data_IF_790599476898
#
_entry.id   IF_790599476898
#
_cell.length_a   1.000
_cell.length_b   1.000
_cell.length_c   1.000
_cell.angle_alpha   90.00
_cell.angle_beta   90.00
_cell.angle_gamma   90.00
#
_symmetry.space_group_name_H-M   'P 1'
#
loop_
_entity.id
_entity.type
_entity.pdbx_description
1 polymer ?
#
# COMPACT_ATOMS: atom_id res chain seq x y z
N UNK A 1 41.91 -49.15 -13.82
CA UNK A 1 41.77 -47.63 -13.93
C UNK A 1 40.73 -47.19 -14.71
N UNK A 2 39.77 -46.63 -14.73
CA UNK A 2 38.35 -46.07 -15.10
C UNK A 2 39.09 -44.69 -15.95
N UNK A 3 39.20 -44.67 -17.03
CA UNK A 3 39.41 -43.61 -17.86
C UNK A 3 38.21 -42.59 -17.56
N UNK A 4 38.78 -41.36 -16.98
CA UNK A 4 37.76 -39.77 -16.81
C UNK A 4 37.94 -39.43 -17.81
N UNK A 5 36.90 -39.26 -18.68
CA UNK A 5 36.59 -38.74 -20.50
C UNK A 5 36.62 -36.95 -19.85
N UNK A 6 37.94 -36.44 -20.62
CA UNK A 6 38.19 -34.80 -20.51
C UNK A 6 36.46 -34.48 -21.12
N UNK A 7 36.38 -33.09 -20.41
CA UNK A 7 35.30 -32.31 -21.35
C UNK A 7 35.82 -31.63 -22.77
N UNK A 8 34.84 -31.51 -23.25
CA UNK A 8 35.41 -30.91 -24.46
C UNK A 8 35.13 -29.61 -24.73
N UNK A 9 36.18 -29.02 -25.53
CA UNK A 9 35.86 -27.49 -25.98
C UNK A 9 34.34 -27.41 -26.44
N UNK A 10 34.45 -27.80 -27.55
CA UNK A 10 32.70 -27.50 -28.26
C UNK A 10 31.67 -27.80 -26.91
N UNK A 11 31.73 -29.19 -26.10
CA UNK A 11 30.55 -28.83 -24.97
C UNK A 11 30.59 -27.67 -24.19
N UNK A 12 31.76 -27.02 -23.74
CA UNK A 12 31.89 -26.20 -23.34
C UNK A 12 31.24 -24.88 -23.98
N UNK A 13 31.49 -24.54 -25.16
CA UNK A 13 30.69 -23.38 -26.05
C UNK A 13 29.51 -23.62 -26.52
N UNK A 14 29.11 -24.82 -26.68
CA UNK A 14 27.68 -25.26 -26.88
C UNK A 14 26.51 -24.72 -25.82
N UNK A 15 27.06 -25.20 -24.38
CA UNK A 15 26.19 -24.51 -23.22
C UNK A 15 26.13 -23.33 -22.97
N UNK A 16 27.51 -22.45 -22.99
CA UNK A 16 27.33 -20.88 -22.95
C UNK A 16 26.37 -20.48 -23.97
N UNK A 17 26.42 -21.16 -25.00
CA UNK A 17 25.55 -20.34 -26.23
C UNK A 17 24.32 -21.05 -25.78
N UNK A 18 23.91 -21.66 -25.65
CA UNK A 18 22.48 -22.63 -25.12
C UNK A 18 21.96 -21.14 -23.82
N UNK A 19 22.95 -20.74 -22.56
CA UNK A 19 22.89 -19.93 -21.84
C UNK A 19 22.20 -18.38 -22.30
N UNK A 20 23.15 -18.12 -23.68
CA UNK A 20 22.72 -17.06 -24.19
C UNK A 20 21.75 -16.62 -24.38
N UNK A 21 20.73 -17.67 -25.46
CA UNK A 21 19.57 -17.99 -25.84
C UNK A 21 18.75 -17.46 -24.67
N UNK A 22 18.83 -18.64 -23.56
CA UNK A 22 18.02 -18.67 -22.64
C UNK A 22 17.92 -17.41 -21.62
N UNK A 23 18.93 -16.46 -21.99
CA UNK A 23 19.10 -15.44 -20.98
C UNK A 23 18.51 -13.97 -21.65
N UNK A 24 19.08 -13.88 -23.23
CA UNK A 24 18.10 -12.94 -23.73
C UNK A 24 16.47 -12.78 -24.20
N UNK A 25 15.89 -14.08 -23.92
CA UNK A 25 14.60 -14.55 -23.73
C UNK A 25 13.74 -14.61 -22.61
N UNK A 26 14.57 -14.87 -21.49
CA UNK A 26 13.69 -14.77 -19.79
C UNK A 26 14.45 -13.27 -19.37
N UNK A 27 15.36 -12.25 -19.79
CA UNK A 27 15.45 -11.03 -18.91
C UNK A 27 14.47 -10.27 -19.11
N UNK A 28 13.43 -9.90 -20.75
CA UNK A 28 12.71 -9.14 -20.51
C UNK A 28 11.55 -9.37 -19.72
N UNK A 29 11.06 -10.63 -19.69
CA UNK A 29 10.22 -10.95 -18.90
C UNK A 29 10.10 -10.91 -17.27
N UNK A 30 11.48 -10.98 -16.76
CA UNK A 30 12.11 -11.29 -15.51
C UNK A 30 11.55 -10.12 -14.70
N UNK A 31 11.74 -8.79 -15.75
CA UNK A 31 11.94 -7.50 -15.41
C UNK A 31 10.23 -7.04 -14.89
N UNK A 32 9.80 -7.50 -16.00
CA UNK A 32 7.73 -7.15 -15.69
C UNK A 32 7.26 -8.42 -14.89
N UNK A 33 7.95 -9.35 -14.24
CA UNK A 33 7.29 -9.56 -13.25
C UNK A 33 7.34 -9.31 -12.12
N UNK A 34 8.56 -8.55 -11.66
CA UNK A 34 8.75 -7.67 -10.36
C UNK A 34 8.10 -6.47 -10.22
N UNK A 35 7.93 -6.02 -11.37
CA UNK A 35 6.59 -4.76 -11.54
C UNK A 35 5.09 -5.31 -10.88
N UNK A 36 5.02 -6.67 -11.49
CA UNK A 36 3.51 -7.36 -11.49
C UNK A 36 3.12 -7.82 -9.79
N UNK A 37 4.48 -7.97 -9.50
CA UNK A 37 4.73 -8.53 -8.36
C UNK A 37 4.64 -7.23 -7.11
N UNK A 38 4.85 -6.33 -7.37
CA UNK A 38 4.71 -4.84 -6.65
C UNK A 38 3.34 -4.37 -6.72
N UNK A 39 2.95 -4.28 -7.94
CA UNK A 39 1.68 -3.98 -7.91
C UNK A 39 0.45 -4.77 -7.54
N UNK A 40 0.31 -6.56 -7.44
CA UNK A 40 -0.10 -7.30 -6.75
C UNK A 40 -0.25 -6.97 -5.09
N UNK A 41 1.05 -6.95 -4.79
CA UNK A 41 1.56 -6.63 -2.89
C UNK A 41 0.54 -4.96 -2.69
N UNK A 42 0.54 -4.29 -3.20
CA UNK A 42 -0.15 -3.29 -3.61
C UNK A 42 -2.14 -3.22 -3.02
N UNK A 43 -2.36 -3.93 -4.25
CA UNK A 43 -3.63 -3.99 -4.35
C UNK A 43 -3.97 -5.54 -3.16
N UNK A 44 -3.24 -6.13 -2.68
CA UNK A 44 -3.15 -6.55 -1.53
C UNK A 44 -3.62 -6.19 -0.06
N UNK A 45 -2.40 -5.29 -0.28
CA UNK A 45 -2.63 -4.30 1.09
C UNK A 45 -4.19 -3.17 0.94
N UNK A 46 -4.22 -2.76 -0.30
CA UNK A 46 -5.36 -1.94 -0.61
C UNK A 46 -6.79 -2.82 -0.10
N UNK A 47 -6.70 -4.35 -0.79
CA UNK A 47 -7.82 -5.13 -0.32
C UNK A 47 -7.85 -5.19 1.58
N UNK A 48 -6.80 -5.17 1.64
CA UNK A 48 -7.10 -5.60 3.43
C UNK A 48 -7.24 -3.85 4.46
N UNK A 49 -6.91 -2.65 3.32
CA UNK A 49 -7.42 -1.77 4.27
C UNK A 49 -8.66 -1.37 3.90
N UNK A 50 -9.55 -1.64 2.47
CA UNK A 50 -10.99 -1.82 2.50
C UNK A 50 -11.95 -2.49 3.16
N UNK A 51 -11.02 -3.94 3.80
CA UNK A 51 -11.42 -5.11 4.53
C UNK A 51 -11.74 -4.74 6.08
N UNK A 52 -10.71 -3.98 6.34
CA UNK A 52 -10.57 -3.08 7.56
C UNK A 52 -11.76 -2.08 7.84
N UNK A 53 -11.90 -1.25 6.93
CA UNK A 53 -13.12 0.00 6.92
C UNK A 53 -14.55 -0.85 6.86
N UNK A 54 -14.59 -1.72 6.35
CA UNK A 54 -16.11 -2.62 6.69
C UNK A 54 -16.42 -3.31 7.79
N UNK A 55 -14.90 -3.85 8.52
CA UNK A 55 -15.38 -4.28 10.11
C UNK A 55 -15.51 -3.45 10.72
N UNK A 56 -14.83 -2.16 10.95
CA UNK A 56 -14.78 -1.01 11.86
C UNK A 56 -16.22 -0.23 11.75
N UNK A 57 -16.61 0.07 10.61
CA UNK A 57 -17.59 0.53 10.42
C UNK A 57 -18.90 -0.09 10.78
N UNK A 58 -18.62 -1.76 10.71
CA UNK A 58 -19.96 -2.20 11.15
C UNK A 58 -20.25 -2.62 12.80
N UNK A 59 -18.93 -2.34 13.24
CA UNK A 59 -18.47 -2.42 14.61
C UNK A 59 -19.16 -0.76 14.86
N UNK A 60 -18.76 0.38 14.75
CA UNK A 60 -19.54 1.78 14.74
C UNK A 60 -21.30 1.51 14.85
N UNK A 61 -21.73 1.01 13.57
CA UNK A 61 -22.97 1.14 13.37
C UNK A 61 -23.83 0.11 14.35
N UNK A 62 -23.05 -0.79 15.04
CA UNK A 62 -23.51 -1.32 16.32
C UNK A 62 -23.70 -0.56 17.47
N UNK A 63 -22.42 0.01 17.47
CA UNK A 63 -22.14 0.97 18.50
C UNK A 63 -23.05 2.35 18.77
N UNK A 64 -23.60 2.61 17.36
CA UNK A 64 -24.31 3.81 17.25
C UNK A 64 -23.47 5.22 17.36
N UNK A 65 -22.29 5.35 16.86
CA UNK A 65 -21.50 5.94 16.63
C UNK A 65 -20.91 6.10 14.96
N UNK A 66 -21.64 5.55 14.12
CA UNK A 66 -21.05 5.41 12.63
C UNK A 66 -21.64 7.11 11.92
N UNK A 67 -22.16 7.83 12.77
CA UNK A 67 -22.57 9.26 12.22
C UNK A 67 -21.73 10.26 12.93
N UNK A 68 -20.79 9.97 13.89
CA UNK A 68 -20.34 10.86 14.72
C UNK A 68 -18.93 11.26 14.14
N UNK A 69 -18.58 12.46 14.36
CA UNK A 69 -17.68 12.92 13.37
C UNK A 69 -16.32 12.98 14.18
N UNK A 70 -15.24 12.31 13.78
CA UNK A 70 -13.80 13.00 14.73
C UNK A 70 -13.40 14.09 15.69
N UNK A 71 -12.78 14.00 16.99
CA UNK A 71 -12.50 15.37 17.89
C UNK A 71 -11.26 15.68 17.24
N UNK A 72 -10.70 16.65 17.86
CA UNK A 72 -9.68 16.95 18.35
C UNK A 72 -8.58 16.61 19.33
N UNK A 73 -9.78 15.91 19.92
CA UNK A 73 -8.86 15.12 21.03
C UNK A 73 -9.58 14.01 21.45
N UNK A 74 -8.44 13.47 21.84
CA UNK A 74 -8.14 11.87 21.44
C UNK A 74 -9.13 11.17 22.41
N UNK A 75 -9.11 12.24 23.99
CA UNK A 75 -10.20 11.96 24.73
C UNK A 75 -11.53 11.41 24.47
N UNK A 76 -12.18 12.37 23.35
CA UNK A 76 -13.35 12.41 23.38
C UNK A 76 -13.60 11.82 22.02
N UNK A 77 -12.65 11.59 21.05
CA UNK A 77 -13.48 10.88 19.74
C UNK A 77 -13.63 9.50 19.96
N UNK A 78 -14.93 9.24 18.66
CA UNK A 78 -15.53 7.87 19.14
C UNK A 78 -14.22 7.01 18.83
N UNK A 79 -14.60 5.29 19.28
CA UNK A 79 -13.65 4.52 19.32
C UNK A 79 -14.32 3.36 19.44
N UNK A 80 -14.23 2.38 17.89
CA UNK A 80 -14.79 1.33 18.42
C UNK A 80 -13.51 0.06 17.87
N UNK A 81 -13.86 -1.07 19.17
CA UNK A 81 -12.99 -2.03 19.26
C UNK A 81 -11.39 -1.71 19.28
N UNK A 82 -11.36 -0.55 19.75
CA UNK A 82 -10.33 0.05 19.91
C UNK A 82 -9.76 0.97 19.01
N UNK A 83 -10.43 1.10 17.76
CA UNK A 83 -9.98 2.22 16.51
C UNK A 83 -10.63 2.67 16.80
N UNK A 84 -10.10 4.46 16.95
CA UNK A 84 -10.57 5.61 16.73
C UNK A 84 -10.99 5.85 15.68
N UNK A 85 -12.03 6.49 15.65
CA UNK A 85 -13.35 6.32 13.96
C UNK A 85 -13.61 7.67 13.71
N UNK A 86 -13.89 8.01 12.39
CA UNK A 86 -14.54 9.26 12.19
C UNK A 86 -15.45 8.73 11.02
N UNK A 87 -16.71 9.21 11.36
CA UNK A 87 -18.34 8.94 10.67
C UNK A 87 -17.75 6.96 10.71
N UNK A 88 -18.14 6.57 11.80
CA UNK A 88 -17.96 4.71 11.58
C UNK A 88 -16.70 4.41 10.83
N UNK A 89 -15.81 5.36 10.18
CA UNK A 89 -14.65 4.48 9.64
C UNK A 89 -12.98 4.45 10.59
N UNK A 90 -12.26 3.96 10.41
CA UNK A 90 -10.78 4.66 11.23
C UNK A 90 -10.54 6.06 10.51
N UNK A 91 -9.56 6.72 11.63
CA UNK A 91 -8.75 8.03 11.20
C UNK A 91 -7.21 7.58 10.62
N UNK A 92 -6.81 8.41 9.42
CA UNK A 92 -5.75 8.34 8.89
C UNK A 92 -4.14 8.74 9.47
N UNK A 93 -4.63 9.29 10.59
CA UNK A 93 -3.79 10.01 11.50
C UNK A 93 -3.93 9.76 13.14
N UNK A 94 -2.89 9.65 13.88
CA UNK A 94 -3.01 9.46 14.94
C UNK A 94 -4.08 10.89 15.56
N UNK A 95 -5.10 10.56 16.64
CA UNK A 95 -5.35 11.56 17.45
C UNK A 95 -5.32 12.21 18.43
N UNK A 96 -3.93 13.09 19.00
CA UNK A 96 -2.96 13.39 20.23
C UNK A 96 -1.37 12.28 20.06
N UNK A 97 -1.39 12.06 21.14
CA UNK A 97 -0.36 10.80 21.46
C UNK A 97 -0.70 9.29 20.99
N UNK A 98 -1.94 9.37 20.78
CA UNK A 98 -2.69 7.49 20.64
C UNK A 98 -2.49 7.20 18.80
N UNK A 99 -1.83 6.56 18.55
CA UNK A 99 -1.64 5.93 17.08
C UNK A 99 -3.25 5.22 17.38
N UNK A 100 -4.24 4.97 17.32
CA UNK A 100 -4.93 4.13 16.99
C UNK A 100 -6.04 4.70 15.57
N UNK A 101 -5.49 4.53 14.69
CA UNK A 101 -6.31 5.31 12.55
C UNK A 101 -6.04 3.43 12.53
N UNK A 102 -6.18 3.85 11.15
CA UNK A 102 -6.35 2.76 10.23
C UNK A 102 -4.86 1.61 10.22
N UNK A 103 -3.62 2.37 11.10
CA UNK A 103 -3.08 0.99 11.89
C UNK A 103 -3.21 0.28 12.54
N UNK A 104 -3.77 0.53 13.58
CA UNK A 104 -4.36 -0.35 14.20
C UNK A 104 -5.87 -1.41 13.60
N UNK A 105 -6.81 -1.02 12.36
CA UNK A 105 -7.45 -1.48 11.88
C UNK A 105 -6.86 -2.74 10.92
N UNK A 106 -6.03 -2.52 10.46
CA UNK A 106 -4.85 -3.07 9.21
C UNK A 106 -3.51 -3.66 10.30
N UNK A 107 -3.67 -4.87 10.55
CA UNK A 107 -2.49 -5.81 10.53
C UNK A 107 -1.01 -5.68 10.06
N UNK A 108 0.22 -5.04 10.30
CA UNK A 108 1.48 -5.10 9.75
C UNK A 108 1.37 -3.50 9.38
N UNK A 109 0.46 -2.43 9.54
CA UNK A 109 1.13 -0.85 9.37
C UNK A 109 1.05 -0.23 10.24
N UNK A 110 2.36 0.90 10.81
CA UNK A 110 3.38 0.68 9.71
C UNK A 110 4.00 -0.52 10.39
N UNK A 111 5.03 -1.14 9.64
CA UNK A 111 5.76 -2.45 9.36
C UNK A 111 6.94 -2.41 9.05
N UNK A 112 7.22 -3.85 8.81
CA UNK A 112 8.31 -4.30 8.75
C UNK A 112 8.39 -4.38 6.55
N UNK A 113 7.16 -4.39 6.09
CA UNK A 113 7.12 -4.65 4.85
C UNK A 113 6.79 -3.13 4.22
N UNK A 114 5.61 -2.21 4.86
CA UNK A 114 5.24 -1.07 4.68
C UNK A 114 5.98 -0.09 6.04
N UNK A 115 5.59 1.55 4.81
CA UNK A 115 6.50 2.19 5.92
C UNK A 115 5.36 3.96 4.94
N UNK A 116 5.30 4.40 6.15
CA UNK A 116 4.65 5.98 5.62
C UNK A 116 5.16 6.76 4.36
N UNK A 117 4.82 7.21 3.79
CA UNK A 117 5.05 7.76 2.48
C UNK A 117 4.27 8.89 2.51
N UNK A 118 4.78 10.17 2.49
CA UNK A 118 4.37 11.11 2.44
C UNK A 118 3.59 11.49 0.60
N UNK A 119 2.33 12.00 0.63
CA UNK A 119 2.14 12.41 -0.84
C UNK A 119 1.87 13.66 -1.17
N UNK A 120 1.84 13.88 -2.62
CA UNK A 120 1.46 15.62 -3.09
C UNK A 120 0.22 15.14 -3.61
N UNK A 121 -0.94 15.58 -2.63
CA UNK A 121 -2.52 15.50 -3.22
C UNK A 121 -3.03 16.90 -3.49
N UNK A 122 -3.62 16.37 -4.72
CA UNK A 122 -4.38 17.90 -5.87
C UNK A 122 -5.86 17.41 -5.46
N UNK A 123 -6.66 18.36 -5.56
CA UNK A 123 -8.06 18.41 -4.99
C UNK A 123 -8.58 18.97 -3.51
N UNK A 124 -9.59 18.31 -3.24
CA UNK A 124 -9.88 18.59 -1.80
C UNK A 124 -10.19 16.93 -0.96
N UNK A 125 -8.71 17.03 -0.76
CA UNK A 125 -8.99 15.68 -0.18
C UNK A 125 -9.04 15.60 1.89
N UNK A 126 -9.99 15.24 2.20
CA UNK A 126 -9.92 14.66 3.53
C UNK A 126 -8.56 14.17 3.98
N UNK A 127 -8.56 14.22 5.22
CA UNK A 127 -7.45 13.74 5.55
C UNK A 127 -7.03 12.36 5.72
N UNK A 128 -6.10 12.12 4.96
CA UNK A 128 -5.30 10.86 4.43
C UNK A 128 -4.10 10.26 4.74
N UNK A 129 -3.05 9.20 4.43
CA UNK A 129 -2.07 8.76 4.83
C UNK A 129 -1.98 7.73 3.35
N UNK A 130 -0.77 7.67 3.34
CA UNK A 130 -0.10 6.67 2.40
C UNK A 130 1.08 5.72 3.04
N UNK A 131 1.12 4.62 2.59
CA UNK A 131 1.60 3.28 2.35
C UNK A 131 2.60 3.19 1.35
N UNK A 132 3.83 2.96 1.81
CA UNK A 132 4.71 2.56 0.36
C UNK A 132 5.48 1.09 0.92
N UNK A 133 6.38 0.38 0.14
CA UNK A 133 7.42 -0.64 0.26
C UNK A 133 8.42 -0.32 1.22
N UNK A 134 8.71 -0.84 2.23
CA UNK A 134 9.80 -0.47 2.79
C UNK A 134 11.28 -0.50 2.24
N UNK A 135 11.83 0.54 2.85
CA UNK A 135 13.13 1.27 2.05
C UNK A 135 12.64 2.58 0.62
N UNK A 136 11.44 2.83 0.77
CA UNK A 136 11.19 4.00 -0.11
C UNK A 136 11.13 5.21 0.86
N UNK A 137 12.15 6.30 0.43
CA UNK A 137 11.80 7.25 0.67
C UNK A 137 10.70 8.01 1.28
N UNK A 138 10.43 8.12 2.78
CA UNK A 138 9.09 9.12 3.32
C UNK A 138 8.93 10.52 2.45
N UNK A 139 9.68 10.99 1.92
CA UNK A 139 9.74 12.51 1.53
C UNK A 139 9.32 12.53 0.04
N UNK A 140 8.28 13.33 -0.48
CA UNK A 140 7.49 13.33 -0.97
C UNK A 140 8.62 14.07 -2.23
N UNK A 141 9.69 15.00 -2.00
CA UNK A 141 10.53 15.33 -2.99
C UNK A 141 11.59 14.95 -3.73
N UNK A 142 11.59 13.20 -2.78
CA UNK A 142 12.71 12.39 -3.60
C UNK A 142 11.94 11.15 -4.13
N UNK A 143 10.64 10.88 -4.00
CA UNK A 143 9.94 9.85 -4.25
C UNK A 143 8.96 10.23 -5.60
N UNK A 144 8.54 11.42 -5.55
CA UNK A 144 7.64 11.67 -6.28
C UNK A 144 6.44 11.49 -6.70
N UNK A 145 6.00 10.91 -5.20
CA UNK A 145 4.27 10.22 -5.59
C UNK A 145 3.18 11.63 -5.54
N UNK A 146 2.30 11.40 -6.48
CA UNK A 146 1.46 12.11 -6.76
C UNK A 146 -0.09 11.26 -6.63
N UNK A 147 -0.96 12.07 -5.51
CA UNK A 147 -2.23 11.82 -5.48
C UNK A 147 -3.30 13.04 -5.67
N UNK A 148 -4.07 12.41 -6.87
CA UNK A 148 -5.20 13.24 -7.59
C UNK A 148 -6.31 12.67 -7.80
N UNK A 149 -7.19 13.17 -6.36
CA UNK A 149 -9.02 13.06 -5.93
C UNK A 149 -9.93 13.12 -7.29
N UNK A 150 -9.62 14.40 -8.03
CA UNK A 150 -10.62 14.63 -8.99
C UNK A 150 -10.33 13.97 -10.60
N UNK A 151 -9.06 13.11 -10.86
CA UNK A 151 -9.11 12.65 -11.84
C UNK A 151 -9.42 10.94 -12.03
N UNK A 152 -9.37 10.37 -13.55
CA UNK A 152 -9.37 8.75 -13.25
C UNK A 152 -8.26 8.16 -13.20
N UNK A 153 -6.88 8.09 -13.08
CA UNK A 153 -5.75 6.98 -12.91
C UNK A 153 -5.14 7.50 -11.61
N UNK A 154 -5.57 7.62 -9.98
CA UNK A 154 -5.04 9.28 -9.29
C UNK A 154 -3.62 8.93 -8.67
N UNK A 155 -2.64 9.26 -8.50
CA UNK A 155 -1.62 9.21 -10.18
C UNK A 155 -0.15 8.82 -9.36
N UNK A 156 1.11 8.95 -10.62
CA UNK A 156 1.98 8.37 -10.56
C UNK A 156 2.92 8.33 -9.16
N UNK A 157 2.99 6.69 -8.86
CA UNK A 157 3.42 6.18 -8.06
C UNK A 157 3.70 4.82 -7.13
N UNK A 158 3.90 4.12 -6.22
CA UNK A 158 3.80 3.12 -5.83
C UNK A 158 3.44 2.63 -4.38
N UNK A 159 2.27 3.49 -4.28
CA UNK A 159 1.96 3.23 -2.39
C UNK A 159 0.22 3.18 -2.52
N UNK A 160 -0.22 2.74 -1.63
CA UNK A 160 -1.32 2.89 -1.00
C UNK A 160 -2.11 3.66 -0.41
N UNK A 161 -3.06 4.52 -0.90
CA UNK A 161 -3.46 5.65 0.00
C UNK A 161 -5.08 5.65 0.52
N UNK A 162 -4.54 5.79 2.07
CA UNK A 162 -6.44 5.86 2.33
C UNK A 162 -6.48 6.83 2.96
N UNK A 163 -8.38 7.24 2.47
CA UNK A 163 -8.24 8.77 2.60
C UNK A 163 -9.92 8.43 3.96
N UNK A 164 -9.93 8.96 4.53
CA UNK A 164 -11.01 9.12 5.67
C UNK A 164 -12.21 9.86 5.34
N UNK A 165 -13.49 9.69 5.63
CA UNK A 165 -14.74 10.04 5.52
C UNK A 165 -14.75 11.33 6.07
N UNK A 166 -15.23 11.93 4.55
CA UNK A 166 -15.57 13.31 4.53
C UNK A 166 -16.53 14.14 5.54
N UNK A 167 -17.45 12.78 5.61
CA UNK A 167 -18.84 13.07 6.21
C UNK A 167 -19.23 11.99 6.44
N UNK A 168 -20.61 11.94 7.34
CA UNK A 168 -21.63 10.98 7.55
C UNK A 168 -22.23 10.35 6.06
N UNK A 169 -22.09 10.92 4.66
CA UNK A 169 -23.00 10.49 3.49
C UNK A 169 -21.74 10.48 2.80
N UNK A 170 -20.14 10.83 2.86
CA UNK A 170 -18.82 10.49 2.08
C UNK A 170 -17.44 9.68 2.55
N UNK A 171 -18.39 8.74 2.14
CA UNK A 171 -17.47 7.27 3.02
C UNK A 171 -16.09 7.34 2.92
N UNK A 172 -15.33 7.01 3.58
CA UNK A 172 -13.65 6.28 3.81
C UNK A 172 -13.61 5.51 2.61
N UNK A 173 -12.06 5.44 1.92
CA UNK A 173 -11.71 4.48 0.96
C UNK A 173 -10.20 4.47 1.09
N UNK A 174 -9.36 3.78 -0.02
CA UNK A 174 -8.47 2.87 0.21
C UNK A 174 -8.15 3.20 -1.28
N UNK A 175 -7.28 3.52 -2.20
CA UNK A 175 -6.86 3.37 -3.02
C UNK A 175 -5.57 3.18 -3.61
N UNK A 176 -5.25 1.70 -4.24
CA UNK A 176 -3.97 0.94 -4.68
C UNK A 176 -3.10 2.14 -5.96
N UNK A 177 -2.62 2.66 -5.65
CA UNK A 177 -1.49 2.94 -6.62
C UNK A 177 -0.47 2.77 -7.50
N UNK A 178 -0.33 2.30 -8.41
CA UNK A 178 0.58 1.39 -9.06
C UNK A 178 0.99 1.52 -10.23
N UNK A 179 1.10 2.96 -10.86
CA UNK A 179 1.62 3.57 -12.08
C UNK A 179 2.87 3.91 -11.84
N UNK A 180 3.83 3.07 -12.02
CA UNK A 180 5.57 3.71 -12.26
C UNK A 180 6.34 2.40 -10.92
N UNK A 181 5.90 1.70 -10.65
CA UNK A 181 5.88 0.28 -10.53
C UNK A 181 7.04 -0.53 -11.26
#
# INVERSE_FOLDING_TARGET
>A
MKRQGGFTLIELVVVIVILGILAVTAAPRFLNLQQDARAASLQGLNGAMSGALGIVYGGSAIDGEETDPKTADAATTPITNGVATNFGYPTATAIGAQDRGIEDAVAGLPGNDWVLVNVTETGVVPDAVAYSFAGTDPVQANNGFVYDLTTPANTTGCFVIYVEAANATTEAFSEAVTNGC
#
